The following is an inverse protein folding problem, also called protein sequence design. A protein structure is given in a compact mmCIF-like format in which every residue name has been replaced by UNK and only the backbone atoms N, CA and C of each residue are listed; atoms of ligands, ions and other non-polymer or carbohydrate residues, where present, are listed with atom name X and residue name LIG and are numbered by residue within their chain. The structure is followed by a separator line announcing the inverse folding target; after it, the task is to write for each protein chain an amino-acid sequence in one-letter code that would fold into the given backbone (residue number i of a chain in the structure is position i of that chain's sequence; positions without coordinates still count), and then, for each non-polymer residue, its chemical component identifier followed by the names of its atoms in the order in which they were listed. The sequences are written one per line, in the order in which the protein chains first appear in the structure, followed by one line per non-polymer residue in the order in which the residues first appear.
data_IF_303823268554
#
_entry.id   IF_303823268554
#
_cell.length_a   1.000
_cell.length_b   1.000
_cell.length_c   1.000
_cell.angle_alpha   90.00
_cell.angle_beta   90.00
_cell.angle_gamma   90.00
#
_symmetry.space_group_name_H-M   'P 1'
#
loop_
_entity.id
_entity.type
_entity.pdbx_description
1 polymer ?
#
# COMPACT_ATOMS: atom_id res chain seq x y z
N UNK A 1 -26.13 21.08 -10.04
CA UNK A 1 -25.45 20.88 -8.90
C UNK A 1 -24.97 19.45 -8.66
N UNK A 2 -24.04 19.11 -8.06
CA UNK A 2 -23.34 17.89 -8.51
C UNK A 2 -22.51 17.76 -6.81
N UNK A 3 -23.29 17.41 -5.65
CA UNK A 3 -22.48 17.52 -4.57
C UNK A 3 -21.26 16.31 -4.21
N UNK A 4 -20.23 16.68 -4.79
CA UNK A 4 -18.97 15.82 -4.64
C UNK A 4 -17.88 16.43 -3.15
N UNK A 5 -19.23 15.62 -2.15
CA UNK A 5 -18.35 15.72 -0.90
C UNK A 5 -17.23 14.33 -0.56
N UNK A 6 -16.34 14.58 -1.49
CA UNK A 6 -15.04 13.87 -1.26
C UNK A 6 -15.31 13.37 0.32
N UNK A 7 -15.50 11.99 0.38
CA UNK A 7 -15.05 11.41 1.88
C UNK A 7 -14.05 11.29 2.16
N UNK A 8 -13.35 11.93 2.58
CA UNK A 8 -11.87 12.26 3.14
C UNK A 8 -12.00 11.22 4.04
N UNK A 9 -10.88 10.18 3.31
CA UNK A 9 -10.96 8.58 3.88
C UNK A 9 -10.46 8.62 5.28
N UNK A 10 -10.85 7.76 6.38
CA UNK A 10 -10.56 7.83 7.58
C UNK A 10 -9.01 7.14 7.55
N UNK A 11 -8.16 8.03 8.27
CA UNK A 11 -7.11 7.43 8.38
C UNK A 11 -6.43 6.85 9.59
N UNK A 12 -5.37 6.10 9.64
CA UNK A 12 -4.87 5.79 10.97
C UNK A 12 -3.21 6.00 11.14
N UNK A 13 -3.15 6.68 11.95
CA UNK A 13 -1.52 6.94 12.02
C UNK A 13 -0.70 5.92 12.56
N UNK A 14 0.09 5.84 11.88
CA UNK A 14 1.49 5.29 12.66
C UNK A 14 3.01 5.97 12.78
N UNK A 15 3.36 5.76 13.99
CA UNK A 15 4.68 6.02 14.00
C UNK A 15 5.72 5.48 12.99
N UNK A 16 6.09 6.17 11.78
CA UNK A 16 7.33 5.67 11.24
C UNK A 16 8.38 5.77 11.49
N UNK A 17 9.21 6.60 12.70
CA UNK A 17 10.64 7.01 12.37
C UNK A 17 10.38 7.73 13.75
N UNK A 18 11.81 7.84 14.56
CA UNK A 18 11.44 8.76 15.47
C UNK A 18 12.57 10.46 14.87
N UNK A 19 12.24 11.35 15.64
CA UNK A 19 12.97 12.71 15.00
C UNK A 19 14.18 12.58 14.56
N UNK A 20 14.50 12.89 13.71
CA UNK A 20 16.01 12.85 13.04
C UNK A 20 16.95 11.46 12.56
N UNK A 21 15.48 10.34 12.59
CA UNK A 21 16.28 8.83 12.54
C UNK A 21 16.60 8.70 11.13
N UNK A 22 15.35 9.31 9.96
CA UNK A 22 16.07 9.08 9.06
C UNK A 22 16.80 10.56 8.04
N UNK A 23 18.33 10.29 7.63
CA UNK A 23 18.85 11.61 7.49
C UNK A 23 18.43 11.96 6.03
N UNK A 24 18.47 13.44 5.48
CA UNK A 24 18.31 13.84 4.42
C UNK A 24 19.18 13.15 3.25
N UNK A 25 18.21 12.87 2.65
CA UNK A 25 18.57 12.03 0.98
C UNK A 25 18.93 10.76 0.88
N UNK A 26 18.60 10.09 2.50
CA UNK A 26 17.60 8.68 2.55
C UNK A 26 16.55 8.19 2.44
N UNK A 27 16.51 6.97 2.39
CA UNK A 27 14.74 6.45 2.43
C UNK A 27 14.98 4.92 3.45
N UNK A 28 13.81 4.09 3.92
CA UNK A 28 13.74 3.41 4.77
C UNK A 28 12.31 2.50 4.24
N UNK A 29 12.35 1.82 4.56
CA UNK A 29 11.11 1.03 4.40
C UNK A 29 10.30 1.00 6.29
N UNK A 30 9.22 1.06 6.00
CA UNK A 30 8.43 1.80 7.66
C UNK A 30 7.04 0.08 7.23
N UNK A 31 7.04 -0.27 8.74
CA UNK A 31 5.96 -1.09 8.74
C UNK A 31 4.30 0.07 9.31
N UNK A 32 3.34 0.16 8.44
CA UNK A 32 2.49 1.14 9.13
C UNK A 32 1.31 -0.07 9.43
N UNK A 33 1.05 -0.53 10.36
CA UNK A 33 -0.07 -1.85 10.31
C UNK A 33 0.19 -2.94 9.56
N UNK A 34 -0.44 -3.27 8.75
CA UNK A 34 -0.57 -4.29 7.38
C UNK A 34 0.74 -3.92 6.27
N UNK A 35 0.35 -2.43 6.00
CA UNK A 35 1.06 -2.21 4.90
C UNK A 35 2.61 -2.02 4.84
N UNK A 36 3.57 -1.68 4.37
CA UNK A 36 4.94 -1.80 4.24
C UNK A 36 4.58 -0.29 3.41
N UNK A 37 5.37 0.71 3.90
CA UNK A 37 5.77 2.01 3.04
C UNK A 37 6.88 2.41 3.08
N UNK A 38 7.72 3.30 1.60
CA UNK A 38 8.76 3.89 1.64
C UNK A 38 8.60 5.48 1.88
N UNK A 39 9.73 5.57 3.45
CA UNK A 39 9.76 6.60 3.43
C UNK A 39 10.82 7.55 3.14
N UNK A 40 10.94 8.57 2.77
CA UNK A 40 11.94 8.99 2.11
C UNK A 40 11.95 10.41 3.20
N UNK A 41 13.52 11.04 2.89
CA UNK A 41 13.52 12.36 3.56
C UNK A 41 14.36 12.90 2.21
N UNK A 42 14.20 14.21 1.79
CA UNK A 42 14.37 14.43 0.31
C UNK A 42 13.57 15.93 0.15
N UNK A 43 15.31 16.83 0.38
CA UNK A 43 15.05 18.46 0.16
C UNK A 43 14.53 18.98 1.42
N UNK A 44 14.53 18.49 2.40
CA UNK A 44 13.92 18.82 3.66
C UNK A 44 12.55 18.92 3.63
N UNK A 45 11.92 17.47 3.13
CA UNK A 45 10.48 17.27 3.09
C UNK A 45 10.71 15.51 3.54
N UNK A 46 10.08 15.31 4.13
CA UNK A 46 9.50 13.76 4.18
C UNK A 46 8.16 13.50 3.38
N UNK A 47 8.67 12.17 2.44
CA UNK A 47 7.44 11.37 1.90
C UNK A 47 7.16 10.10 2.03
N UNK A 48 5.79 9.75 2.29
CA UNK A 48 5.48 7.94 2.13
C UNK A 48 4.87 7.52 0.67
N UNK A 49 5.74 6.89 0.57
CA UNK A 49 5.24 6.01 -1.04
C UNK A 49 4.94 4.45 -0.61
N UNK A 50 4.14 3.47 -1.75
CA UNK A 50 4.15 2.86 -1.82
C UNK A 50 5.90 1.51 -2.14
N UNK A 51 5.77 0.89 -0.85
CA UNK A 51 6.96 0.64 -0.92
C UNK A 51 7.15 -0.39 -2.20
N UNK A 52 6.10 -0.88 -3.06
CA UNK A 52 6.40 -1.94 -4.22
C UNK A 52 6.51 -1.25 -4.90
N UNK A 53 7.69 -1.21 -5.89
CA UNK A 53 7.56 -0.96 -7.20
C UNK A 53 6.99 -1.75 -8.43
N UNK A 54 5.98 -0.60 -9.15
CA UNK A 54 4.84 -0.76 -9.69
C UNK A 54 5.66 -1.90 -11.33
N UNK A 55 7.00 -1.90 -11.27
CA UNK A 55 7.59 -2.57 -12.40
C UNK A 55 7.34 -4.51 -12.08
N UNK A 56 7.72 -4.81 -10.89
CA UNK A 56 7.67 -6.21 -10.29
C UNK A 56 7.67 -6.09 -8.70
N UNK A 57 7.29 -5.24 -8.20
CA UNK A 57 7.11 -5.19 -6.34
C UNK A 57 8.99 -4.91 -5.79
N UNK A 58 9.44 -4.55 -6.34
CA UNK A 58 10.93 -4.37 -5.78
C UNK A 58 10.78 -3.36 -4.36
N UNK A 59 11.30 -3.58 -3.16
CA UNK A 59 11.42 -2.93 -1.96
C UNK A 59 12.22 -1.45 -1.99
N UNK A 60 11.00 -0.27 -2.37
CA UNK A 60 11.80 1.01 -2.37
C UNK A 60 12.31 1.66 -1.42
N UNK A 61 11.87 1.06 -0.01
CA UNK A 61 12.97 1.71 0.92
C UNK A 61 13.95 1.02 1.00
N UNK A 62 14.56 0.27 0.65
CA UNK A 62 16.05 -0.56 0.20
C UNK A 62 16.86 -0.10 -0.96
N UNK A 63 16.01 0.75 -1.71
CA UNK A 63 16.64 1.65 -2.59
C UNK A 63 17.81 3.20 -2.09
N UNK A 64 18.28 4.10 -2.52
CA UNK A 64 18.84 5.05 -2.81
C UNK A 64 17.92 6.50 -3.53
N UNK A 65 18.22 7.32 -3.16
CA UNK A 65 17.83 8.66 -3.51
C UNK A 65 19.47 8.79 -4.63
N UNK A 66 19.41 8.86 -6.25
CA UNK A 66 19.99 8.75 -7.10
C UNK A 66 19.91 10.08 -7.80
N UNK A 67 20.82 11.25 -8.12
CA UNK A 67 20.12 12.12 -9.13
C UNK A 67 19.11 12.96 -8.92
N UNK A 68 18.73 13.15 -7.74
CA UNK A 68 17.21 13.27 -7.26
C UNK A 68 15.82 12.59 -7.43
N UNK A 69 16.36 11.06 -7.85
CA UNK A 69 15.38 10.44 -8.05
C UNK A 69 15.28 9.09 -7.01
N UNK A 70 14.38 8.51 -6.64
CA UNK A 70 14.25 7.24 -5.68
C UNK A 70 14.56 6.46 -6.68
N UNK A 71 16.01 5.35 -6.29
CA UNK A 71 15.87 4.36 -7.53
C UNK A 71 15.43 2.79 -6.91
N UNK A 72 14.71 2.09 -7.91
CA UNK A 72 14.68 0.65 -7.36
C UNK A 72 15.88 0.07 -7.35
N UNK A 73 15.97 -0.80 -5.96
CA UNK A 73 17.40 -1.78 -6.01
C UNK A 73 17.35 -2.77 -6.93
N UNK A 74 16.20 -3.58 -7.42
CA UNK A 74 16.05 -4.29 -8.29
C UNK A 74 16.24 -4.04 -9.83
N UNK A 75 15.25 -3.24 -10.55
CA UNK A 75 15.95 -3.19 -11.63
C UNK A 75 16.24 -1.44 -12.22
N UNK A 76 16.29 -0.38 -11.41
CA UNK A 76 17.26 0.59 -11.65
C UNK A 76 15.73 1.32 -12.16
N UNK A 77 14.58 1.37 -12.13
CA UNK A 77 13.77 2.34 -12.22
C UNK A 77 13.54 3.52 -11.11
N UNK A 78 13.28 4.27 -11.62
CA UNK A 78 13.36 6.25 -10.94
C UNK A 78 12.25 6.15 -11.12
N UNK A 79 11.96 7.32 -9.79
CA UNK A 79 10.73 7.39 -8.95
C UNK A 79 10.85 9.06 -8.61
N UNK A 80 9.90 10.15 -8.49
CA UNK A 80 10.49 11.08 -7.83
C UNK A 80 10.34 10.82 -6.08
N UNK A 81 10.92 10.99 -5.51
CA UNK A 81 11.06 11.18 -4.15
C UNK A 81 10.28 11.51 -2.99
N UNK A 82 9.16 12.27 -3.78
CA UNK A 82 8.23 13.40 -2.87
C UNK A 82 6.56 13.02 -3.61
N UNK A 83 6.80 12.82 -4.63
CA UNK A 83 5.48 12.51 -5.40
C UNK A 83 5.25 11.31 -6.02
N UNK A 84 6.50 10.09 -5.95
CA UNK A 84 6.00 8.89 -6.82
C UNK A 84 5.96 9.16 -8.14
N UNK A 85 6.24 10.26 -9.03
CA UNK A 85 5.92 10.82 -10.16
C UNK A 85 6.99 9.73 -11.11
N UNK A 86 6.67 8.95 -12.00
CA UNK A 86 7.63 8.05 -13.19
C UNK A 86 8.58 9.50 -14.29
N UNK A 87 9.71 9.61 -14.07
CA UNK A 87 10.22 10.06 -14.92
C UNK A 87 9.92 10.31 -16.15
N UNK A 88 9.29 11.48 -16.96
CA UNK A 88 8.95 11.17 -18.64
C UNK A 88 7.40 11.67 -18.66
N UNK A 89 6.70 11.41 -17.41
CA UNK A 89 5.07 11.66 -17.66
C UNK A 89 4.36 9.87 -17.18
N UNK A 90 5.09 9.15 -17.56
CA UNK A 90 4.54 8.44 -18.02
C UNK A 90 3.49 7.94 -16.48
N UNK A 91 2.54 6.97 -16.67
CA UNK A 91 1.45 6.84 -15.97
C UNK A 91 1.32 5.72 -14.96
N UNK A 92 3.06 5.52 -14.20
CA UNK A 92 3.21 4.10 -13.89
C UNK A 92 3.92 4.94 -12.38
N UNK A 93 3.18 6.23 -11.98
CA UNK A 93 3.91 6.55 -10.92
C UNK A 93 2.98 5.58 -9.42
N UNK A 94 3.45 5.91 -8.72
CA UNK A 94 3.11 5.10 -7.34
C UNK A 94 2.89 5.88 -6.03
N UNK A 95 1.44 5.20 -5.28
CA UNK A 95 0.88 5.86 -4.67
C UNK A 95 1.69 6.90 -3.35
N UNK A 96 0.91 7.83 -2.89
CA UNK A 96 1.35 8.29 -1.62
C UNK A 96 0.56 8.31 -0.74
N UNK A 97 1.20 8.25 0.73
CA UNK A 97 0.48 8.55 1.66
C UNK A 97 0.29 9.76 2.63
N UNK A 98 -0.51 10.37 3.35
CA UNK A 98 -0.26 11.26 4.13
C UNK A 98 1.05 11.38 5.03
N UNK A 99 1.53 12.29 5.47
CA UNK A 99 2.80 12.70 6.29
C UNK A 99 2.80 13.52 7.51
N UNK A 100 2.62 13.61 8.24
CA UNK A 100 3.07 14.01 9.34
C UNK A 100 4.27 14.24 10.62
N UNK A 101 4.66 15.48 10.34
CA UNK A 101 5.70 15.64 11.40
C UNK A 101 5.99 16.20 12.85
N UNK A 102 5.59 15.15 13.66
CA UNK A 102 5.29 15.69 15.14
C UNK A 102 6.65 16.01 16.11
N UNK A 103 6.38 16.44 17.62
CA UNK A 103 7.22 16.39 18.33
C UNK A 103 8.42 15.26 18.51
N UNK A 104 7.61 14.05 18.47
CA UNK A 104 8.36 13.12 18.93
C UNK A 104 8.78 11.74 17.39
N UNK A 105 8.67 12.51 16.58
CA UNK A 105 9.13 11.74 15.10
C UNK A 105 7.75 12.53 13.83
N UNK A 106 8.22 11.26 12.65
CA UNK A 106 7.59 11.15 11.69
C UNK A 106 6.16 10.20 11.48
N UNK A 107 5.08 10.80 11.07
CA UNK A 107 3.72 9.88 11.44
C UNK A 107 3.12 9.70 9.70
N UNK A 108 2.75 8.41 9.53
CA UNK A 108 2.38 7.83 8.07
C UNK A 108 1.26 7.98 8.60
N UNK A 109 -0.28 8.35 7.79
CA UNK A 109 -1.78 8.24 7.65
C UNK A 109 -2.20 7.10 6.63
N UNK A 110 -2.05 5.83 7.36
CA UNK A 110 -3.05 4.87 6.39
C UNK A 110 -4.40 5.12 5.90
N UNK A 111 -4.44 5.01 5.46
CA UNK A 111 -6.23 5.16 4.91
C UNK A 111 -6.98 3.70 5.14
N UNK A 112 -7.85 3.69 6.24
CA UNK A 112 -8.21 2.52 6.66
C UNK A 112 -9.07 1.68 5.77
N UNK A 113 -8.83 0.54 5.26
CA UNK A 113 -9.32 -0.36 4.30
C UNK A 113 -10.64 -0.09 3.86
N UNK A 114 -11.33 0.71 2.55
CA UNK A 114 -12.94 0.64 2.23
C UNK A 114 -13.48 -0.50 3.01
N UNK A 115 -14.74 -0.39 3.62
CA UNK A 115 -15.49 -1.74 4.09
C UNK A 115 -15.62 -2.60 2.59
N UNK A 116 -15.52 -3.84 3.10
CA UNK A 116 -15.28 -4.87 1.90
C UNK A 116 -16.96 -5.04 1.21
N UNK A 117 -16.61 -4.21 -0.22
CA UNK A 117 -17.84 -4.17 -0.79
C UNK A 117 -18.26 -5.78 -1.21
N UNK A 118 -19.41 -6.19 -1.03
CA UNK A 118 -19.88 -7.78 -1.39
C UNK A 118 -19.79 -7.83 -2.98
N UNK A 119 -18.87 -9.29 -3.18
CA UNK A 119 -18.67 -9.22 -4.70
C UNK A 119 -19.60 -10.94 -5.29
N UNK A 120 -19.83 -11.17 -6.27
CA UNK A 120 -20.27 -12.17 -6.55
C UNK A 120 -19.65 -13.36 -5.74
N UNK A 121 -18.04 -13.58 -5.82
CA UNK A 121 -17.11 -14.43 -5.74
C UNK A 121 -17.99 -14.74 -3.55
N UNK A 122 -18.31 -13.61 -3.22
CA UNK A 122 -18.50 -13.30 -1.91
C UNK A 122 -20.16 -14.17 -1.55
N UNK A 123 -20.77 -13.93 -2.33
CA UNK A 123 -22.13 -14.62 -2.48
C UNK A 123 -21.99 -16.27 -2.62
N UNK A 124 -20.86 -16.28 -3.49
CA UNK A 124 -20.71 -17.76 -4.33
C UNK A 124 -20.13 -18.20 -3.02
N UNK A 125 -19.37 -18.23 -2.25
CA UNK A 125 -18.83 -18.66 -0.99
C UNK A 125 -19.79 -18.66 0.22
N UNK A 126 -20.20 -17.76 0.35
CA UNK A 126 -20.96 -18.24 1.42
C UNK A 126 -22.85 -18.99 1.00
N UNK A 127 -22.90 -19.46 -0.47
CA UNK A 127 -23.71 -19.84 -0.91
C UNK A 127 -23.28 -21.56 -0.77
N UNK A 128 -22.14 -21.51 -1.05
CA UNK A 128 -21.12 -22.88 -0.51
C UNK A 128 -21.35 -23.40 0.94
N UNK A 129 -21.34 -22.31 1.35
CA UNK A 129 -20.82 -22.76 3.41
C UNK A 129 -22.45 -22.66 3.54
N UNK A 130 -23.06 -22.26 3.33
CA UNK A 130 -24.98 -22.54 3.75
C UNK A 130 -24.97 -23.55 3.02
N UNK A 131 -24.60 -24.60 1.79
CA UNK A 131 -25.25 -25.75 1.60
C UNK A 131 -24.44 -26.89 2.08
N UNK A 132 -23.53 -26.47 3.18
CA UNK A 132 -22.49 -27.89 3.90
C UNK A 132 -21.42 -27.60 3.41
N UNK A 133 -20.77 -26.87 1.92
CA UNK A 133 -19.52 -27.59 1.42
C UNK A 133 -18.14 -27.06 2.13
N UNK A 134 -17.95 -28.15 2.97
CA UNK A 134 -16.51 -28.06 3.80
C UNK A 134 -15.38 -28.31 3.42
N UNK A 135 -15.40 -28.74 2.17
CA UNK A 135 -14.05 -28.20 1.39
C UNK A 135 -14.25 -27.93 -0.05
N UNK A 136 -13.30 -27.20 -0.23
CA UNK A 136 -13.26 -27.30 -2.27
C UNK A 136 -11.86 -27.50 -2.30
N UNK A 137 -11.57 -27.82 -3.34
CA UNK A 137 -10.13 -28.27 -4.12
C UNK A 137 -9.71 -28.07 -5.43
N UNK A 138 -8.72 -27.09 -5.37
CA UNK A 138 -8.40 -26.32 -7.11
C UNK A 138 -6.91 -25.79 -6.82
N UNK A 139 -6.94 -25.65 -8.19
CA UNK A 139 -5.38 -24.81 -8.17
C UNK A 139 -5.75 -23.44 -8.26
N UNK A 140 -5.26 -22.54 -7.60
CA UNK A 140 -5.74 -20.95 -6.97
C UNK A 140 -4.87 -20.47 -8.26
N UNK A 141 -5.41 -19.57 -9.75
CA UNK A 141 -4.77 -18.76 -10.31
C UNK A 141 -5.42 -17.48 -10.84
N UNK A 142 -5.26 -16.64 -11.48
CA UNK A 142 -5.49 -15.47 -11.52
C UNK A 142 -7.23 -15.21 -12.04
N UNK A 143 -7.64 -15.83 -12.77
CA UNK A 143 -8.64 -16.54 -13.06
C UNK A 143 -10.01 -16.76 -11.69
N UNK A 144 -9.34 -16.93 -10.90
CA UNK A 144 -9.73 -17.58 -9.72
C UNK A 144 -9.83 -16.93 -7.91
N UNK A 145 -8.61 -16.04 -8.33
CA UNK A 145 -8.21 -15.41 -6.77
C UNK A 145 -9.13 -14.72 -6.06
N UNK A 146 -10.33 -14.22 -6.82
CA UNK A 146 -11.91 -13.68 -5.93
C UNK A 146 -12.61 -14.57 -5.02
N UNK A 147 -12.75 -15.71 -5.91
CA UNK A 147 -13.12 -16.79 -5.08
C UNK A 147 -12.20 -17.73 -4.16
N UNK A 148 -11.03 -17.73 -4.32
CA UNK A 148 -10.27 -18.42 -3.25
C UNK A 148 -10.35 -17.34 -1.72
N UNK A 149 -9.93 -16.21 -2.12
CA UNK A 149 -10.24 -14.97 -1.10
C UNK A 149 -11.53 -14.93 -0.37
N UNK A 150 -12.41 -14.85 -1.26
CA UNK A 150 -14.04 -15.31 -0.42
C UNK A 150 -14.08 -16.39 0.28
N UNK A 151 -13.67 -17.24 -0.09
CA UNK A 151 -13.63 -18.73 0.34
C UNK A 151 -12.48 -18.35 1.81
N UNK A 152 -11.26 -17.84 1.79
CA UNK A 152 -10.79 -17.55 3.26
C UNK A 152 -11.36 -16.66 3.97
N UNK A 153 -12.35 -15.92 3.63
CA UNK A 153 -12.91 -14.97 4.57
C UNK A 153 -13.85 -15.63 5.15
N UNK A 154 -14.70 -16.34 4.79
CA UNK A 154 -15.54 -17.38 5.06
C UNK A 154 -15.17 -18.05 6.37
N UNK A 155 -14.13 -18.98 6.01
CA UNK A 155 -13.39 -19.67 6.79
C UNK A 155 -12.92 -19.05 8.36
N UNK A 156 -12.40 -18.00 7.84
CA UNK A 156 -11.88 -16.93 8.84
C UNK A 156 -13.09 -16.51 10.09
N UNK A 157 -14.48 -16.04 9.31
CA UNK A 157 -15.37 -15.75 9.94
C UNK A 157 -16.64 -17.37 11.14
N UNK A 158 -15.14 -18.04 10.54
CA UNK A 158 -15.54 -19.53 11.35
C UNK A 158 -17.01 -20.33 10.73
N UNK A 159 -17.08 -20.06 9.37
CA UNK A 159 -17.76 -20.87 8.29
C UNK A 159 -17.71 -21.20 7.40
#
# INVERSE_FOLDING_TARGET
MSDDSSKKAQLVWHKAVDSDELPEGRVKTVACGLETVCLTHYKGQYAALDNRCPHQGGPLGEGSIENGYLRCPWHGWDFHPITGASPGGYDDGMDTYEVEEREDGVYIGIPLPEAHKETVSDVMARTMTNWGISAVFGMVGHSNLGLADALRREEMAGR
#
